data_IF_046442080839
#
_entry.id   IF_046442080839
#
_cell.length_a   1.000
_cell.length_b   1.000
_cell.length_c   1.000
_cell.angle_alpha   90.00
_cell.angle_beta   90.00
_cell.angle_gamma   90.00
#
_symmetry.space_group_name_H-M   'P 1'
#
loop_
_entity.id
_entity.type
_entity.pdbx_description
1 polymer ?
#
# COMPACT_ATOMS: atom_id res chain seq x y z
N UNK A 1 22.52 3.06 -1.53
CA UNK A 1 21.85 3.44 -0.53
C UNK A 1 22.17 2.55 0.38
N UNK A 2 22.28 2.53 2.06
CA UNK A 2 22.45 2.27 3.10
C UNK A 2 21.17 1.38 3.02
N UNK A 3 21.18 0.27 3.73
CA UNK A 3 19.86 -0.09 4.45
C UNK A 3 19.01 0.57 5.63
N UNK A 4 17.92 0.80 5.56
CA UNK A 4 17.05 1.49 6.44
C UNK A 4 17.22 0.56 7.43
N UNK A 5 16.99 1.16 8.87
CA UNK A 5 16.68 0.72 10.21
C UNK A 5 15.52 -0.40 9.73
N UNK A 6 15.21 -1.63 10.41
CA UNK A 6 14.46 -2.71 10.16
C UNK A 6 12.98 -1.63 10.63
N UNK A 7 13.04 -1.07 11.84
CA UNK A 7 11.86 -0.27 12.72
C UNK A 7 10.87 0.54 11.30
N UNK A 8 11.67 0.95 10.57
CA UNK A 8 10.93 2.17 9.84
C UNK A 8 10.48 1.49 8.15
N UNK A 9 10.50 0.40 8.29
CA UNK A 9 10.92 -0.71 6.64
C UNK A 9 9.05 -0.35 6.25
N UNK A 10 8.03 0.03 7.23
CA UNK A 10 6.71 0.12 7.23
C UNK A 10 6.02 1.64 6.28
N UNK A 11 7.12 2.75 6.75
CA UNK A 11 7.11 4.26 6.48
C UNK A 11 7.75 4.09 5.10
N UNK A 12 6.59 4.56 4.31
CA UNK A 12 6.85 5.41 2.58
C UNK A 12 6.32 6.44 2.38
N UNK A 13 7.07 7.11 1.21
CA UNK A 13 6.31 8.40 0.40
C UNK A 13 5.53 8.29 -0.21
N UNK A 14 4.60 9.06 -0.01
CA UNK A 14 3.38 8.56 -1.22
C UNK A 14 3.65 9.96 -2.16
N UNK A 15 3.47 8.94 -3.45
CA UNK A 15 4.18 9.09 -4.82
C UNK A 15 3.43 9.40 -5.07
N UNK A 16 3.23 10.72 -6.41
CA UNK A 16 2.44 10.81 -7.48
C UNK A 16 2.37 10.47 -8.69
N UNK A 17 1.06 10.08 -9.15
CA UNK A 17 1.05 9.31 -10.44
C UNK A 17 -0.51 9.21 -11.25
N UNK A 18 -0.48 8.87 -12.44
CA UNK A 18 -1.39 9.66 -13.39
C UNK A 18 -1.94 11.02 -13.38
N UNK A 19 -0.50 11.93 -13.80
CA UNK A 19 -0.42 12.95 -13.90
C UNK A 19 -0.54 13.86 -12.75
N UNK A 20 -0.87 13.41 -11.83
CA UNK A 20 -0.65 13.91 -10.44
C UNK A 20 -2.46 13.81 -9.75
N UNK A 21 -3.16 13.49 -10.48
CA UNK A 21 -4.40 13.17 -10.35
C UNK A 21 -5.05 11.86 -9.48
N UNK A 22 -3.84 11.06 -9.06
CA UNK A 22 -3.97 9.81 -8.13
C UNK A 22 -2.74 10.03 -7.74
N UNK A 23 -2.57 8.56 -6.29
CA UNK A 23 -1.17 8.78 -5.40
C UNK A 23 -1.19 7.38 -5.52
N UNK A 24 -0.13 6.81 -5.25
CA UNK A 24 0.32 4.98 -5.32
C UNK A 24 1.90 5.43 -3.41
N UNK A 25 1.25 4.26 -2.78
CA UNK A 25 2.38 3.78 -1.76
C UNK A 25 2.87 2.77 -2.27
N UNK A 26 4.34 2.24 -1.81
CA UNK A 26 5.08 1.02 -2.71
C UNK A 26 4.47 0.27 -1.24
N UNK A 27 3.90 -0.91 -1.35
CA UNK A 27 3.69 -1.66 -0.12
C UNK A 27 4.46 -2.81 -0.18
N UNK A 28 5.07 -3.01 1.22
CA UNK A 28 6.13 -3.76 1.31
C UNK A 28 5.59 -5.43 1.09
N UNK A 29 6.63 -6.26 0.53
CA UNK A 29 6.68 -7.69 0.32
C UNK A 29 5.65 -8.25 1.60
N UNK A 30 6.43 -7.77 2.36
CA UNK A 30 5.82 -9.00 3.71
C UNK A 30 5.06 -8.49 3.79
N UNK A 31 4.03 -7.62 4.05
CA UNK A 31 2.47 -7.23 4.13
C UNK A 31 1.67 -7.72 3.20
N UNK A 32 2.44 -7.96 1.66
CA UNK A 32 1.76 -8.45 0.22
C UNK A 32 1.54 -9.74 0.60
N UNK A 33 2.61 -10.40 1.23
CA UNK A 33 2.64 -11.83 1.85
C UNK A 33 1.53 -12.28 2.39
N UNK A 34 1.76 -11.47 3.63
CA UNK A 34 0.75 -12.33 4.73
C UNK A 34 -1.18 -12.07 4.92
N UNK A 35 -1.31 -10.83 3.46
CA UNK A 35 -2.24 -10.63 3.28
C UNK A 35 -2.95 -11.54 2.07
N UNK A 36 -2.24 -12.19 1.21
CA UNK A 36 -2.00 -13.34 0.30
C UNK A 36 -2.18 -12.93 -0.83
N UNK A 37 -2.31 -11.29 -0.50
CA UNK A 37 -2.52 -10.57 -2.35
C UNK A 37 -1.42 -11.19 -3.13
N UNK A 38 -2.23 -11.11 -4.64
CA UNK A 38 -1.91 -11.16 -5.52
C UNK A 38 -1.74 -10.06 -6.88
N UNK A 39 -0.82 -9.60 -7.08
CA UNK A 39 -0.32 -8.70 -8.46
C UNK A 39 -1.82 -9.28 -9.37
N UNK A 40 -2.18 -7.66 -9.58
CA UNK A 40 -3.37 -7.44 -10.53
C UNK A 40 -4.80 -7.64 -9.96
N UNK A 41 -4.82 -8.12 -8.79
CA UNK A 41 -6.10 -8.36 -7.80
C UNK A 41 -7.17 -7.03 -7.73
N UNK A 42 -8.50 -7.54 -7.80
CA UNK A 42 -9.03 -6.08 -7.53
C UNK A 42 -8.84 -5.90 -6.17
N UNK A 43 -9.06 -4.30 -5.60
CA UNK A 43 -9.01 -4.19 -3.72
C UNK A 43 -10.04 -2.69 -3.91
N UNK A 44 -10.54 -2.60 -2.71
CA UNK A 44 -11.48 -2.03 -2.49
C UNK A 44 -10.68 -0.77 -1.63
N UNK A 45 -10.56 0.37 -1.45
CA UNK A 45 -10.22 1.48 -0.45
C UNK A 45 -11.34 1.93 -0.01
N UNK A 46 -11.29 2.06 1.06
CA UNK A 46 -12.21 3.01 2.07
C UNK A 46 -11.21 3.96 3.29
N UNK A 47 -12.16 4.74 3.41
CA UNK A 47 -11.97 5.60 4.23
C UNK A 47 -12.71 5.31 5.73
N UNK A 48 -11.86 5.35 7.20
CA UNK A 48 -12.15 5.23 8.42
C UNK A 48 -11.53 6.17 9.38
N UNK A 49 -12.22 7.20 9.50
CA UNK A 49 -11.71 8.47 9.77
C UNK A 49 -10.43 9.13 9.09
N UNK A 50 -9.47 9.29 9.62
CA UNK A 50 -7.99 9.29 9.67
C UNK A 50 -7.39 8.68 8.95
N UNK A 51 -7.59 7.59 8.54
CA UNK A 51 -7.09 5.86 7.72
C UNK A 51 -7.67 5.75 6.46
N UNK A 52 -6.98 5.44 5.71
CA UNK A 52 -7.20 4.86 4.38
C UNK A 52 -7.43 3.56 5.22
N UNK A 53 -8.08 2.42 4.77
CA UNK A 53 -8.43 0.81 4.61
C UNK A 53 -8.79 0.58 3.49
N UNK A 54 -7.54 -0.74 3.35
CA UNK A 54 -7.18 -1.77 2.03
C UNK A 54 -8.25 -2.97 2.22
N UNK A 55 -8.81 -3.33 1.85
CA UNK A 55 -9.31 -4.40 1.74
C UNK A 55 -10.10 -5.13 0.20
N UNK A 56 -9.66 -6.66 0.61
CA UNK A 56 -9.87 -7.60 -0.52
C UNK A 56 -11.42 -7.44 -1.07
N UNK A 57 -11.58 -6.86 -2.89
CA UNK A 57 -12.95 -6.97 -3.16
C UNK A 57 -13.53 -8.20 -3.22
N UNK A 58 -14.60 -8.11 -2.50
CA UNK A 58 -15.36 -9.50 -2.43
C UNK A 58 -16.08 -10.17 -3.90
N UNK A 59 -15.93 -11.76 -4.03
CA UNK A 59 -16.46 -12.13 -4.89
C UNK A 59 -17.35 -12.19 -5.70
#
# INVERSE_FOLDING_TARGET
MGRRPLSEKHIRSLTKVSGGKSYAIIIPREMVNDLKWRARQKLVISKRGKKLVIEDWEP
#
